data_IF_815730038149
#
_entry.id   IF_815730038149
#
_cell.length_a   1.000
_cell.length_b   1.000
_cell.length_c   1.000
_cell.angle_alpha   90.00
_cell.angle_beta   90.00
_cell.angle_gamma   90.00
#
_symmetry.space_group_name_H-M   'P 1'
#
loop_
_entity.id
_entity.type
_entity.pdbx_description
1 polymer ?
#
# COMPACT_ATOMS: atom_id res chain seq x y z
N UNK A 1 -42.72 26.11 10.89
CA UNK A 1 -42.46 25.56 9.66
C UNK A 1 -41.64 24.35 10.56
N UNK A 2 -42.41 23.32 10.70
CA UNK A 2 -42.18 22.08 11.61
C UNK A 2 -40.94 21.26 10.64
N UNK A 3 -39.85 20.77 11.19
CA UNK A 3 -38.90 20.04 10.43
C UNK A 3 -39.31 18.45 10.51
N UNK A 4 -39.59 17.80 9.43
CA UNK A 4 -40.23 16.40 8.92
C UNK A 4 -38.74 15.33 10.16
N UNK A 5 -39.12 14.29 10.22
CA UNK A 5 -38.43 13.29 10.76
C UNK A 5 -36.99 12.92 9.70
N UNK A 6 -37.23 13.44 8.76
CA UNK A 6 -35.90 13.10 7.68
C UNK A 6 -35.27 14.13 8.00
N UNK A 7 -35.77 15.42 7.74
CA UNK A 7 -35.14 16.78 7.98
C UNK A 7 -33.81 16.46 9.65
N UNK A 8 -34.51 15.95 10.56
CA UNK A 8 -33.65 15.71 11.66
C UNK A 8 -32.90 14.72 11.98
N UNK A 9 -33.02 14.06 11.12
CA UNK A 9 -32.05 12.88 10.59
C UNK A 9 -30.97 13.84 10.23
N UNK A 10 -31.20 14.18 9.07
CA UNK A 10 -29.54 15.30 8.23
C UNK A 10 -29.55 16.14 9.11
N UNK A 11 -30.47 17.05 9.79
CA UNK A 11 -29.61 18.30 10.74
C UNK A 11 -28.39 17.29 12.05
N UNK A 12 -29.24 15.79 12.14
CA UNK A 12 -28.09 15.14 13.70
C UNK A 12 -27.16 14.77 12.69
N UNK A 13 -26.80 14.13 11.42
CA UNK A 13 -26.10 13.69 10.94
C UNK A 13 -24.53 14.71 10.66
N UNK A 14 -25.50 15.70 10.26
CA UNK A 14 -24.42 17.02 9.50
C UNK A 14 -23.86 17.64 11.46
N UNK A 15 -24.55 17.44 12.72
CA UNK A 15 -24.07 17.91 13.62
C UNK A 15 -22.84 16.84 14.26
N UNK A 16 -23.20 15.88 13.70
CA UNK A 16 -22.17 14.44 14.31
C UNK A 16 -20.87 14.85 13.14
N UNK A 17 -21.10 14.86 12.05
CA UNK A 17 -20.12 14.91 11.38
C UNK A 17 -19.12 16.14 11.78
N UNK A 18 -19.39 17.61 12.19
CA UNK A 18 -18.93 18.72 12.53
C UNK A 18 -18.27 18.44 13.60
N UNK A 19 -18.86 17.97 14.94
CA UNK A 19 -18.20 17.20 16.20
C UNK A 19 -16.64 16.33 15.72
N UNK A 20 -17.09 15.44 15.02
CA UNK A 20 -16.18 14.37 14.71
C UNK A 20 -15.17 15.03 13.81
N UNK A 21 -15.28 16.42 13.08
CA UNK A 21 -14.09 17.46 12.95
C UNK A 21 -13.63 18.00 13.46
N UNK A 22 -14.19 18.51 14.80
CA UNK A 22 -13.78 20.00 15.74
C UNK A 22 -13.17 18.94 16.66
N UNK A 23 -13.74 17.62 17.29
CA UNK A 23 -12.75 16.84 18.32
C UNK A 23 -12.77 15.31 17.74
N UNK A 24 -11.84 15.34 16.81
CA UNK A 24 -11.85 13.99 16.61
C UNK A 24 -11.26 12.59 17.22
N UNK A 25 -11.59 11.26 17.20
CA UNK A 25 -11.52 10.28 17.95
C UNK A 25 -10.15 10.25 17.92
N UNK A 26 -8.91 10.08 19.32
CA UNK A 26 -7.53 9.42 18.76
C UNK A 26 -7.71 8.19 17.78
N UNK A 27 -6.62 8.45 17.43
CA UNK A 27 -6.20 6.96 16.37
C UNK A 27 -5.19 6.34 17.26
N UNK A 28 -5.01 5.54 17.59
CA UNK A 28 -3.78 5.24 18.05
C UNK A 28 -3.22 3.75 17.30
N UNK A 29 -1.88 3.37 16.62
CA UNK A 29 -0.81 2.65 16.66
C UNK A 29 -1.91 0.90 17.29
N UNK A 30 -1.82 -0.17 16.09
CA UNK A 30 -2.11 -1.65 17.05
C UNK A 30 -3.51 -2.18 16.94
N UNK A 31 -3.90 -0.93 17.39
CA UNK A 31 -5.55 -1.17 17.42
C UNK A 31 -6.12 -2.00 16.18
N UNK A 32 -5.66 -2.24 14.63
CA UNK A 32 -6.42 -2.40 13.69
C UNK A 32 -7.79 -1.72 13.49
N UNK A 33 -8.15 -0.81 13.74
CA UNK A 33 -9.19 0.10 13.55
C UNK A 33 -8.85 1.11 12.32
N UNK A 34 -9.73 1.06 11.65
CA UNK A 34 -9.95 2.01 10.82
C UNK A 34 -9.55 3.54 11.12
N UNK A 35 -9.03 4.41 9.85
CA UNK A 35 -8.53 5.49 10.15
C UNK A 35 -9.39 6.48 9.18
N UNK A 36 -9.40 7.91 9.53
CA UNK A 36 -9.66 9.37 8.44
C UNK A 36 -9.19 9.71 8.27
N UNK A 37 -8.51 9.45 6.84
CA UNK A 37 -7.59 10.22 6.34
C UNK A 37 -7.43 11.49 5.81
N UNK A 38 -6.95 12.09 5.49
CA UNK A 38 -7.12 13.35 4.53
C UNK A 38 -6.74 13.45 3.34
N UNK A 39 -7.42 13.29 1.69
CA UNK A 39 -6.80 13.73 0.57
C UNK A 39 -7.43 14.60 -0.30
N UNK A 40 -6.45 15.67 -0.21
CA UNK A 40 -6.98 17.07 -0.96
C UNK A 40 -8.42 17.54 0.49
N UNK A 41 -9.61 17.69 -0.42
CA UNK A 41 -10.41 18.36 0.44
C UNK A 41 -11.49 17.88 0.93
N UNK A 42 -11.10 16.16 0.65
CA UNK A 42 -12.03 14.75 1.22
C UNK A 42 -11.46 14.24 2.61
N UNK A 43 -11.95 13.72 2.58
CA UNK A 43 -11.78 12.52 4.55
C UNK A 43 -11.97 11.20 3.83
N UNK A 44 -10.98 10.49 3.45
CA UNK A 44 -10.97 8.64 3.17
C UNK A 44 -11.34 7.88 4.70
N UNK A 45 -11.91 6.25 3.83
CA UNK A 45 -11.26 5.92 5.25
C UNK A 45 -10.52 4.85 4.65
N UNK A 46 -9.22 4.93 5.97
CA UNK A 46 -8.67 3.59 5.49
C UNK A 46 -8.52 2.76 7.01
N UNK A 47 -7.83 1.39 6.25
CA UNK A 47 -7.31 0.45 7.01
C UNK A 47 -5.94 0.49 7.36
N UNK A 48 -5.08 0.52 8.54
CA UNK A 48 -3.29 0.24 8.79
C UNK A 48 -3.46 -1.57 8.60
N UNK A 49 -2.08 -1.41 7.79
CA UNK A 49 -1.56 -2.73 7.33
C UNK A 49 -1.20 -3.26 9.12
N UNK A 50 -1.86 -4.65 9.42
CA UNK A 50 -1.60 -4.74 10.43
C UNK A 50 0.22 -5.61 10.39
N UNK A 51 1.20 -4.73 11.58
CA UNK A 51 2.41 -4.78 11.81
C UNK A 51 3.23 -3.97 11.47
N UNK A 52 2.55 -2.97 10.27
CA UNK A 52 3.22 -1.96 9.39
C UNK A 52 2.21 -0.18 9.90
N UNK A 53 1.48 0.10 11.30
CA UNK A 53 0.75 0.61 12.01
C UNK A 53 0.94 1.36 12.90
N UNK A 54 3.06 1.34 13.19
CA UNK A 54 3.19 1.45 14.76
C UNK A 54 4.28 2.53 14.48
N UNK A 55 4.56 2.82 13.09
CA UNK A 55 4.99 4.17 12.39
C UNK A 55 5.26 5.47 13.01
N UNK A 56 6.25 6.10 13.79
CA UNK A 56 5.45 7.52 13.88
C UNK A 56 4.78 8.65 13.16
N UNK A 57 6.14 8.15 11.81
CA UNK A 57 5.68 9.44 10.73
C UNK A 57 4.90 9.00 9.61
N UNK A 58 4.75 7.45 8.88
CA UNK A 58 4.13 6.79 8.16
C UNK A 58 4.09 5.56 8.26
N UNK A 59 3.37 5.37 8.17
CA UNK A 59 2.33 3.73 8.40
C UNK A 59 2.00 3.23 6.69
N UNK A 60 1.37 2.15 6.51
CA UNK A 60 0.70 1.54 5.44
C UNK A 60 -0.62 1.78 5.63
N UNK A 61 -1.54 1.87 4.42
CA UNK A 61 -2.81 1.79 5.08
C UNK A 61 -3.09 1.62 3.42
N UNK A 62 -4.56 0.75 3.25
CA UNK A 62 -5.64 0.75 2.35
C UNK A 62 -6.38 1.78 2.51
N UNK A 63 -6.79 1.99 1.07
CA UNK A 63 -7.97 2.84 1.13
C UNK A 63 -9.59 1.87 1.15
N UNK A 64 -10.55 2.44 1.60
CA UNK A 64 -11.58 1.19 1.73
C UNK A 64 -13.04 1.82 1.65
N UNK A 65 -13.86 1.68 0.55
CA UNK A 65 -15.22 2.55 0.41
C UNK A 65 -15.67 2.38 1.46
N UNK A 66 -16.64 3.75 1.74
CA UNK A 66 -17.46 3.47 3.22
C UNK A 66 -18.17 2.49 3.74
N UNK A 67 -19.22 2.10 2.67
CA UNK A 67 -20.16 1.50 2.63
C UNK A 67 -20.05 -0.19 2.35
N UNK A 68 -18.64 -0.01 2.68
CA UNK A 68 -18.01 -1.58 2.79
C UNK A 68 -18.20 -2.28 4.36
N UNK A 69 -18.70 -2.94 4.62
CA UNK A 69 -18.35 -3.24 6.04
C UNK A 69 -16.49 -3.67 6.35
N UNK A 70 -15.90 -3.81 4.95
CA UNK A 70 -14.42 -4.39 5.70
C UNK A 70 -13.57 -3.99 4.35
N UNK A 71 -12.45 -3.42 4.90
CA UNK A 71 -10.94 -3.26 3.60
C UNK A 71 -10.60 -4.65 3.24
N UNK A 72 -11.91 -5.75 2.76
CA UNK A 72 -11.52 -6.94 2.51
C UNK A 72 -11.51 -6.37 0.58
N UNK A 73 -9.97 -6.28 0.51
CA UNK A 73 -9.41 -6.25 -1.18
C UNK A 73 -10.44 -6.74 -2.53
N UNK A 74 -11.14 -8.12 -2.31
CA UNK A 74 -11.49 -9.40 -3.00
C UNK A 74 -12.34 -8.98 -4.06
N UNK A 75 -14.03 -8.28 -4.02
CA UNK A 75 -14.83 -8.01 -5.00
C UNK A 75 -15.45 -6.40 -4.33
N UNK A 76 -15.76 -6.11 -3.81
CA UNK A 76 -16.61 -4.83 -3.87
C UNK A 76 -15.95 -3.30 -3.95
N UNK A 77 -14.63 -3.35 -3.15
CA UNK A 77 -13.52 -2.18 -2.65
C UNK A 77 -12.79 -2.12 -4.27
N UNK A 78 -12.15 -3.05 -5.42
CA UNK A 78 -11.90 -3.38 -6.34
C UNK A 78 -12.62 -2.77 -7.45
N UNK A 79 -13.56 -3.35 -7.69
CA UNK A 79 -14.65 -2.25 -8.36
C UNK A 79 -15.31 -0.81 -8.07
N UNK A 80 -14.95 -0.62 -6.61
CA UNK A 80 -15.41 0.98 -6.55
C UNK A 80 -14.21 1.67 -6.87
N UNK A 81 -12.91 1.14 -7.05
CA UNK A 81 -11.65 1.38 -7.16
C UNK A 81 -10.82 2.02 -6.21
N UNK A 82 -11.04 1.58 -4.92
CA UNK A 82 -10.59 1.62 -3.32
C UNK A 82 -9.27 0.72 -3.33
N UNK A 83 -9.98 -0.03 -3.50
CA UNK A 83 -8.96 -1.35 -3.28
C UNK A 83 -7.43 -1.66 -4.64
N UNK A 84 -8.03 -1.58 -5.84
CA UNK A 84 -7.30 -1.10 -6.59
C UNK A 84 -5.86 -0.95 -6.82
N UNK A 85 -5.61 0.62 -5.59
CA UNK A 85 -4.12 0.72 -5.07
C UNK A 85 -3.42 0.50 -4.40
N UNK A 86 -3.92 -0.93 -4.00
CA UNK A 86 -3.03 -1.49 -2.78
C UNK A 86 -2.83 -1.27 -1.66
N UNK A 87 -1.61 -1.63 -0.69
CA UNK A 87 -1.17 -0.55 0.23
C UNK A 87 -0.03 0.37 -0.47
N UNK A 88 -0.60 1.61 0.37
CA UNK A 88 -0.28 3.04 0.29
C UNK A 88 0.71 3.45 1.53
N UNK A 89 1.77 4.43 1.53
CA UNK A 89 2.46 4.89 2.47
C UNK A 89 1.63 6.00 3.21
N UNK A 90 0.89 6.14 3.84
CA UNK A 90 0.03 7.19 4.69
C UNK A 90 1.25 7.88 5.63
N UNK A 91 1.45 9.07 5.46
CA UNK A 91 2.33 10.03 6.28
C UNK A 91 0.98 10.00 7.59
N UNK A 92 1.43 10.40 8.57
CA UNK A 92 0.89 9.92 10.77
C UNK A 92 -0.40 11.35 10.42
N UNK A 93 0.45 12.93 9.66
CA UNK A 93 0.08 13.91 10.20
C UNK A 93 -1.01 14.03 9.10
N UNK A 94 -1.69 12.73 8.06
CA UNK A 94 -2.64 13.26 6.98
C UNK A 94 -3.73 12.14 8.02
N UNK A 95 -3.62 11.56 9.02
CA UNK A 95 -4.25 11.07 9.73
C UNK A 95 -5.22 11.85 10.74
N UNK A 96 -6.74 11.86 10.57
CA UNK A 96 -7.22 12.99 12.03
C UNK A 96 -7.82 12.42 13.16
N UNK A 97 -7.64 11.25 13.14
CA UNK A 97 -8.42 10.16 13.97
C UNK A 97 -8.48 8.94 13.58
N UNK A 98 -9.18 8.51 14.41
CA UNK A 98 -9.97 7.15 14.01
C UNK A 98 -11.68 7.28 12.73
N UNK A 99 -11.69 6.42 12.01
CA UNK A 99 -12.51 6.37 11.26
C UNK A 99 -13.77 6.32 12.22
N UNK A 100 -14.97 7.34 11.76
CA UNK A 100 -16.17 7.25 12.80
C UNK A 100 -17.27 7.51 11.05
N UNK A 101 -18.63 6.77 11.24
CA UNK A 101 -19.69 7.18 9.76
C UNK A 101 -19.49 8.22 9.73
N UNK A 102 -19.52 9.64 10.78
CA UNK A 102 -19.67 10.77 10.07
C UNK A 102 -19.06 11.84 9.61
N UNK A 103 -17.46 10.89 8.97
CA UNK A 103 -16.98 11.74 7.71
C UNK A 103 -17.38 10.98 6.73
N UNK A 104 -18.31 9.73 6.52
CA UNK A 104 -18.65 9.20 5.28
C UNK A 104 -19.35 10.48 4.02
N UNK A 105 -19.77 11.53 5.03
CA UNK A 105 -20.49 12.72 3.88
C UNK A 105 -19.49 13.75 3.31
N UNK A 106 -18.24 13.26 3.73
CA UNK A 106 -16.93 13.49 2.72
C UNK A 106 -15.89 13.11 2.18
N UNK A 107 -16.71 12.03 2.01
CA UNK A 107 -15.83 10.84 1.12
C UNK A 107 -15.73 11.51 -0.23
N UNK A 108 -14.72 10.81 -1.24
CA UNK A 108 -15.26 11.29 -2.37
C UNK A 108 -16.68 10.14 -3.04
N UNK A 109 -16.60 9.17 -2.79
CA UNK A 109 -17.46 8.16 -2.59
C UNK A 109 -19.40 9.08 -2.53
N UNK A 110 -19.19 9.88 -1.37
CA UNK A 110 -20.60 10.54 -0.77
C UNK A 110 -20.78 11.50 -2.02
N UNK A 111 -19.57 12.21 -2.60
CA UNK A 111 -19.62 13.16 -3.84
C UNK A 111 -19.96 12.64 -4.63
N UNK A 112 -20.27 11.41 -5.02
CA UNK A 112 -20.50 10.39 -6.31
C UNK A 112 -19.08 10.43 -6.85
N UNK A 113 -17.86 10.97 -6.71
CA UNK A 113 -16.75 11.23 -7.31
C UNK A 113 -15.50 9.63 -7.42
N UNK A 114 -15.06 9.48 -8.46
CA UNK A 114 -14.03 8.32 -8.16
C UNK A 114 -12.83 9.14 -7.25
N UNK A 115 -12.20 8.59 -7.02
CA UNK A 115 -11.00 8.36 -6.16
C UNK A 115 -9.82 9.21 -7.26
N UNK A 116 -9.08 10.32 -7.28
CA UNK A 116 -8.24 10.34 -7.87
C UNK A 116 -6.84 9.58 -8.22
N UNK A 117 -6.13 9.61 -9.33
CA UNK A 117 -5.12 8.65 -9.90
C UNK A 117 -4.19 8.85 -9.21
N UNK A 118 -3.73 10.28 -8.46
CA UNK A 118 -2.80 10.38 -7.52
C UNK A 118 -3.69 11.00 -6.33
N UNK A 119 -3.57 10.17 -5.34
CA UNK A 119 -4.20 10.40 -3.72
C UNK A 119 -2.98 11.10 -3.06
N UNK A 120 -1.77 11.68 -3.34
CA UNK A 120 -0.79 12.22 -2.39
C UNK A 120 -0.02 10.92 -1.58
N UNK A 121 -0.55 10.03 -1.64
CA UNK A 121 0.30 8.79 -1.29
C UNK A 121 0.80 8.07 -1.80
N UNK A 122 2.24 8.01 -1.73
CA UNK A 122 3.06 6.71 -2.88
C UNK A 122 3.09 4.93 -2.40
N UNK A 123 2.87 4.35 -3.30
CA UNK A 123 2.50 2.45 -3.04
C UNK A 123 3.47 2.24 -1.72
N UNK A 124 3.13 0.99 -0.95
CA UNK A 124 4.07 0.35 -0.03
C UNK A 124 4.61 -0.35 -0.73
N UNK A 125 5.89 -0.33 -0.78
CA UNK A 125 6.52 -1.61 -1.39
C UNK A 125 6.96 -2.65 -0.46
N UNK A 126 6.11 -3.68 -0.61
CA UNK A 126 6.50 -5.16 0.25
C UNK A 126 7.32 -6.54 -0.83
N UNK A 127 7.62 -5.89 -1.59
CA UNK A 127 8.20 -7.18 -2.41
C UNK A 127 9.90 -6.63 -2.75
N UNK A 128 10.58 -7.35 -3.41
CA UNK A 128 11.80 -7.45 -3.66
C UNK A 128 12.04 -8.14 -5.31
N UNK A 129 12.22 -6.75 -6.73
CA UNK A 129 12.56 -6.89 -7.50
C UNK A 129 14.17 -7.29 -8.41
N UNK A 130 14.51 -8.92 -8.55
CA UNK A 130 15.94 -8.41 -9.16
C UNK A 130 15.47 -8.26 -10.66
N UNK A 131 15.99 -7.63 -11.13
CA UNK A 131 16.39 -7.30 -12.34
C UNK A 131 17.22 -7.23 -13.31
N UNK A 132 18.03 -8.03 -14.63
CA UNK A 132 18.83 -7.85 -15.26
C UNK A 132 18.67 -7.36 -16.71
N UNK A 133 19.75 -5.75 -16.91
CA UNK A 133 19.50 -5.05 -17.68
C UNK A 133 20.39 -5.67 -18.83
N UNK A 134 20.11 -5.84 -20.10
CA UNK A 134 21.15 -6.33 -21.25
C UNK A 134 21.58 -5.43 -21.90
N UNK A 135 22.73 -5.70 -22.59
CA UNK A 135 23.69 -4.65 -23.88
C UNK A 135 22.62 -3.89 -24.45
N UNK A 136 21.37 -4.41 -25.18
CA UNK A 136 20.34 -4.05 -25.68
C UNK A 136 19.62 -2.99 -25.40
N UNK A 137 19.52 -2.80 -24.18
CA UNK A 137 18.61 -1.80 -23.27
C UNK A 137 17.59 -2.88 -22.60
N UNK A 138 17.44 -3.87 -23.14
CA UNK A 138 16.44 -4.36 -22.30
C UNK A 138 16.18 -5.22 -21.03
N UNK A 139 15.12 -5.37 -20.34
CA UNK A 139 15.55 -5.73 -18.65
C UNK A 139 14.68 -6.48 -18.54
N UNK A 140 14.85 -8.06 -17.64
CA UNK A 140 14.34 -9.13 -18.02
C UNK A 140 14.75 -9.03 -16.25
N UNK A 141 13.13 -9.15 -15.36
CA UNK A 141 12.93 -9.72 -13.67
C UNK A 141 13.32 -11.00 -13.63
N UNK A 142 14.33 -11.66 -13.39
CA UNK A 142 15.02 -12.92 -12.49
C UNK A 142 14.14 -13.42 -11.73
N UNK A 143 14.36 -12.20 -10.57
CA UNK A 143 13.33 -13.05 -8.93
C UNK A 143 12.50 -12.12 -8.71
N UNK A 144 11.51 -12.32 -8.19
CA UNK A 144 10.09 -11.97 -6.81
C UNK A 144 10.29 -12.26 -5.55
N UNK A 145 10.64 -11.58 -4.87
CA UNK A 145 10.75 -12.09 -3.55
C UNK A 145 9.40 -11.27 -2.74
N UNK A 146 9.01 -12.26 -1.80
CA UNK A 146 7.95 -11.03 -0.96
C UNK A 146 6.63 -12.07 -0.82
N UNK A 147 5.90 -11.94 0.05
CA UNK A 147 5.42 -10.49 0.51
C UNK A 147 6.64 -10.13 1.60
N UNK A 148 7.31 -9.22 2.02
CA UNK A 148 7.68 -8.61 3.13
C UNK A 148 6.10 -8.24 4.51
N UNK A 149 6.64 -8.90 5.36
CA UNK A 149 5.63 -8.51 6.41
C UNK A 149 5.74 -6.77 7.01
N UNK A 150 6.86 -6.08 6.47
CA UNK A 150 7.17 -4.52 6.45
C UNK A 150 7.86 -4.22 5.55
N UNK A 151 7.69 -3.26 5.17
CA UNK A 151 8.99 -2.67 3.77
C UNK A 151 10.35 -2.23 4.59
N UNK A 152 10.31 -2.25 5.39
CA UNK A 152 11.59 -1.65 5.66
C UNK A 152 12.70 -3.61 5.75
N UNK A 153 12.29 -4.58 6.11
CA UNK A 153 12.61 -5.54 5.28
C UNK A 153 13.23 -6.29 4.14
N UNK A 154 11.73 -5.42 2.99
CA UNK A 154 12.18 -5.43 1.76
C UNK A 154 13.13 -4.51 1.04
N UNK A 155 13.11 -3.42 2.07
CA UNK A 155 14.67 -2.74 1.95
C UNK A 155 15.46 -3.05 2.36
N UNK A 156 15.78 -3.79 3.25
CA UNK A 156 16.98 -4.07 3.64
C UNK A 156 17.56 -5.61 2.78
N UNK A 157 16.72 -5.95 2.31
CA UNK A 157 16.97 -7.07 1.73
C UNK A 157 17.38 -7.34 0.18
N UNK A 158 16.82 -5.82 -0.31
CA UNK A 158 17.45 -5.17 -1.48
C UNK A 158 18.67 -4.63 -1.57
N UNK A 159 19.31 -3.90 -0.46
CA UNK A 159 20.57 -3.24 -0.26
C UNK A 159 21.18 -4.47 -0.02
N UNK A 160 20.97 -5.57 0.42
CA UNK A 160 22.10 -6.87 0.99
C UNK A 160 22.20 -7.10 -0.54
N UNK A 161 20.98 -7.63 -1.56
CA UNK A 161 21.06 -8.37 -2.66
C UNK A 161 21.97 -7.47 -3.96
N UNK A 162 21.82 -6.32 -3.50
CA UNK A 162 22.89 -5.20 -4.44
C UNK A 162 24.36 -5.19 -4.21
N UNK A 163 24.48 -5.60 -2.67
CA UNK A 163 26.13 -5.61 -2.34
C UNK A 163 26.04 -6.86 -2.89
N UNK A 164 25.48 -8.37 -2.74
CA UNK A 164 25.98 -9.69 -3.21
C UNK A 164 25.95 -9.41 -4.70
N UNK A 165 25.25 -8.74 -5.41
CA UNK A 165 25.22 -9.04 -6.92
C UNK A 165 26.32 -7.50 -7.32
N UNK A 166 27.11 -6.64 -6.62
CA UNK A 166 28.36 -6.07 -6.66
C UNK A 166 29.52 -6.62 -7.95
N UNK A 167 29.47 -6.25 -9.36
CA UNK A 167 30.38 -6.84 -9.93
C UNK A 167 29.83 -7.78 -10.94
N UNK A 168 28.85 -8.50 -10.29
CA UNK A 168 28.33 -9.80 -11.17
C UNK A 168 28.28 -9.74 -12.82
N UNK A 169 27.24 -8.35 -13.19
CA UNK A 169 26.99 -8.39 -14.25
C UNK A 169 28.51 -8.32 -15.38
N UNK A 170 29.26 -8.26 -14.53
CA UNK A 170 30.77 -7.71 -15.45
C UNK A 170 31.35 -9.03 -15.83
N UNK A 171 30.81 -10.06 -15.33
CA UNK A 171 31.14 -11.47 -14.95
C UNK A 171 30.07 -12.58 -16.47
N UNK A 172 29.28 -11.58 -17.11
CA UNK A 172 28.36 -12.17 -17.32
C UNK A 172 27.79 -11.77 -18.61
N UNK A 173 28.56 -12.05 -19.60
CA UNK A 173 27.83 -11.97 -21.26
C UNK A 173 26.71 -11.44 -21.11
N UNK A 174 26.61 -10.37 -21.82
CA UNK A 174 25.41 -9.54 -22.62
C UNK A 174 24.18 -8.71 -21.64
N UNK A 175 25.05 -8.92 -20.00
CA UNK A 175 24.63 -8.02 -19.05
C UNK A 175 25.22 -6.51 -19.29
N UNK A 176 25.10 -5.34 -18.86
CA UNK A 176 25.15 -4.55 -18.37
C UNK A 176 24.93 -4.04 -16.95
N UNK A 177 23.80 -4.69 -16.17
CA UNK A 177 23.97 -4.47 -14.67
C UNK A 177 23.10 -5.24 -14.10
N UNK A 178 22.93 -5.55 -13.06
CA UNK A 178 21.99 -6.91 -12.11
C UNK A 178 21.38 -5.79 -10.94
N UNK A 179 20.08 -5.67 -10.77
CA UNK A 179 19.81 -4.77 -9.47
C UNK A 179 18.51 -5.47 -8.42
N UNK A 180 18.73 -5.05 -7.61
CA UNK A 180 17.96 -5.63 -6.59
C UNK A 180 16.83 -4.52 -6.13
N UNK A 181 15.31 -3.96 -6.72
CA UNK A 181 14.29 -3.22 -5.72
C UNK A 181 13.62 -3.30 -5.85
N UNK A 182 12.99 -2.46 -3.81
CA UNK A 182 11.63 -2.59 -3.68
C UNK A 182 10.77 -1.96 -4.98
N UNK A 183 9.86 -3.10 -4.79
CA UNK A 183 8.47 -3.08 -5.34
C UNK A 183 7.41 -3.52 -4.55
N UNK A 184 5.92 -2.23 -5.71
CA UNK A 184 4.92 -2.85 -4.91
C UNK A 184 4.49 -4.17 -5.06
N UNK A 185 3.32 -4.75 -4.02
CA UNK A 185 3.15 -6.08 -4.06
C UNK A 185 1.76 -5.47 -4.07
N UNK A 186 1.38 -6.61 -5.51
CA UNK A 186 -0.25 -6.68 -5.33
C UNK A 186 -0.59 -8.77 -5.14
N UNK A 187 -1.39 -8.69 -4.64
CA UNK A 187 -2.05 -10.19 -3.86
C UNK A 187 -2.41 -10.57 -5.07
N UNK A 188 -3.20 -10.38 -6.02
CA UNK A 188 -3.37 -11.02 -7.27
C UNK A 188 -1.78 -11.84 -7.85
N UNK A 189 -0.84 -10.94 -8.19
CA UNK A 189 0.86 -11.74 -8.41
C UNK A 189 1.09 -12.93 -7.39
N UNK A 190 0.44 -12.92 -6.12
CA UNK A 190 1.04 -13.78 -5.25
C UNK A 190 1.94 -14.85 -5.56
N UNK A 191 1.53 -15.62 -6.41
CA UNK A 191 1.85 -16.86 -7.39
C UNK A 191 3.19 -16.82 -8.10
N UNK A 192 3.56 -15.33 -8.49
CA UNK A 192 4.71 -15.27 -9.12
C UNK A 192 5.93 -14.52 -7.45
N UNK A 193 5.32 -14.55 -7.00
CA UNK A 193 6.70 -14.36 -5.70
C UNK A 193 6.97 -15.47 -5.26
N UNK A 194 8.39 -15.39 -4.53
CA UNK A 194 9.14 -16.53 -3.98
C UNK A 194 9.22 -15.92 -2.13
N UNK A 195 8.35 -16.99 -1.04
CA UNK A 195 8.63 -16.48 -0.16
C UNK A 195 10.26 -16.27 0.07
N UNK A 196 10.61 -15.19 1.15
CA UNK A 196 11.93 -14.99 1.17
C UNK A 196 12.40 -15.59 2.53
N UNK A 197 11.61 -16.15 3.17
CA UNK A 197 11.87 -16.98 4.65
C UNK A 197 11.72 -18.43 4.11
N UNK A 198 10.98 -18.95 3.65
CA UNK A 198 11.43 -20.84 3.21
C UNK A 198 12.63 -20.57 2.26
N UNK A 199 13.04 -20.02 1.59
CA UNK A 199 14.52 -19.98 0.66
C UNK A 199 15.57 -19.26 1.14
N UNK A 200 16.46 -20.36 0.54
CA UNK A 200 18.01 -19.42 0.68
C UNK A 200 18.04 -18.44 -0.61
N UNK A 201 17.73 -17.31 -0.34
CA UNK A 201 17.47 -16.57 -1.73
C UNK A 201 18.56 -16.17 -2.26
N UNK A 202 20.09 -15.88 -1.81
CA UNK A 202 21.11 -16.21 -2.53
C UNK A 202 21.63 -17.41 -3.48
N UNK A 203 21.18 -18.44 -2.67
CA UNK A 203 21.49 -20.25 -3.74
C UNK A 203 20.18 -19.95 -5.32
N UNK A 204 19.09 -19.42 -4.50
CA UNK A 204 18.21 -19.24 -5.67
C UNK A 204 18.89 -18.59 -7.02
N UNK A 205 19.23 -17.10 -6.79
CA UNK A 205 19.81 -16.00 -7.08
C UNK A 205 21.02 -16.84 -7.88
N UNK A 206 22.12 -17.63 -6.77
CA UNK A 206 23.22 -17.90 -7.91
C UNK A 206 22.73 -19.01 -9.26
N UNK A 207 21.49 -19.83 -9.00
CA UNK A 207 20.87 -20.94 -9.84
C UNK A 207 20.28 -20.05 -11.18
N UNK A 208 19.39 -18.79 -10.54
CA UNK A 208 19.49 -17.74 -12.14
C UNK A 208 20.16 -17.34 -12.58
N UNK A 209 21.16 -17.00 -12.06
CA UNK A 209 22.39 -16.48 -12.85
C UNK A 209 23.04 -17.15 -13.87
N UNK A 210 23.13 -18.29 -13.42
CA UNK A 210 24.02 -19.67 -13.76
C UNK A 210 23.10 -20.18 -15.22
N UNK A 211 21.99 -19.77 -15.08
CA UNK A 211 21.27 -20.44 -16.48
C UNK A 211 21.30 -18.38 -17.47
N UNK A 212 21.37 -17.47 -16.89
CA UNK A 212 21.69 -16.78 -18.00
C UNK A 212 23.20 -16.61 -18.75
N UNK A 213 23.84 -17.14 -17.82
CA UNK A 213 25.21 -17.04 -18.43
C UNK A 213 25.34 -18.68 -19.57
N UNK A 214 24.66 -18.98 -20.09
CA UNK A 214 24.57 -19.96 -21.23
C UNK A 214 23.83 -19.57 -22.62
#
# INVERSE_FOLDING_TARGET
MKLTPEDQTLVDAFRAMLAALRVPEPWAPGRAQDVAVRIGPFVERARPRPGDDHGPDVIAVALVHPDTPHAAAYLHGHQLGYTGRGWLRCETTTILGAWQPAYTALTHAAAGLPLPDDVGMDPAHYGVHVSARHTDGTTDTLLRLGPYPQTWLASRDADRLNTELEGTAASLSGLTAVTAETAPFNVADHEGYTDPYDAYVTALLADLLAGVGT
#
